data_IF_827775327458
#
_entry.id   IF_827775327458
#
_cell.length_a   1.000
_cell.length_b   1.000
_cell.length_c   1.000
_cell.angle_alpha   90.00
_cell.angle_beta   90.00
_cell.angle_gamma   90.00
#
_symmetry.space_group_name_H-M   'P 1'
#
loop_
_entity.id
_entity.type
_entity.pdbx_description
1 polymer ?
#
# COMPACT_ATOMS: atom_id res chain seq x y z
N UNK A 1 -35.32 -19.68 -0.70
CA UNK A 1 -34.36 -18.80 -0.23
C UNK A 1 -33.80 -18.04 0.93
N UNK A 2 -33.23 -18.98 1.81
CA UNK A 2 -32.38 -18.70 2.41
C UNK A 2 -31.11 -17.21 2.59
N UNK A 3 -31.60 -16.31 2.89
CA UNK A 3 -31.27 -15.29 3.08
C UNK A 3 -29.93 -15.69 4.61
N UNK A 4 -29.33 -15.67 4.69
CA UNK A 4 -28.32 -15.73 5.56
C UNK A 4 -27.93 -14.09 6.15
N UNK A 5 -28.90 -13.66 6.76
CA UNK A 5 -28.52 -12.19 7.15
C UNK A 5 -26.87 -12.84 8.45
N UNK A 6 -25.80 -12.86 7.70
CA UNK A 6 -25.16 -11.98 8.65
C UNK A 6 -24.12 -10.56 9.65
N UNK A 7 -24.80 -10.94 11.05
CA UNK A 7 -24.77 -9.64 11.66
C UNK A 7 -23.62 -9.00 11.06
N UNK A 8 -23.80 -7.41 11.11
CA UNK A 8 -22.49 -6.52 10.73
C UNK A 8 -21.44 -7.24 11.51
N UNK A 9 -20.32 -7.25 10.56
CA UNK A 9 -19.14 -7.12 11.81
C UNK A 9 -18.63 -6.15 12.49
N UNK A 10 -18.58 -6.12 13.95
CA UNK A 10 -18.39 -4.91 14.95
C UNK A 10 -17.48 -4.36 14.10
N UNK A 11 -17.72 -2.68 13.80
CA UNK A 11 -17.11 -2.06 13.62
C UNK A 11 -15.72 -1.73 14.51
N UNK A 12 -15.85 -1.54 16.17
CA UNK A 12 -14.96 -0.95 17.11
C UNK A 12 -15.02 -2.78 17.42
N UNK A 13 -13.15 -2.36 17.19
CA UNK A 13 -12.45 -3.52 18.08
C UNK A 13 -12.06 -3.36 19.39
N UNK A 14 -12.17 -5.28 19.95
CA UNK A 14 -11.66 -5.24 21.41
C UNK A 14 -10.16 -5.02 21.47
N UNK A 15 -9.73 -4.78 22.46
CA UNK A 15 -8.32 -5.26 22.91
C UNK A 15 -7.66 -5.61 22.40
N UNK A 16 -8.25 -7.00 21.94
CA UNK A 16 -7.61 -8.31 21.78
C UNK A 16 -7.35 -8.30 20.27
N UNK A 17 -8.64 -8.15 19.83
CA UNK A 17 -8.47 -7.68 17.75
C UNK A 17 -7.65 -6.35 17.87
N UNK A 18 -7.60 -5.86 18.69
CA UNK A 18 -6.49 -4.15 18.21
C UNK A 18 -4.97 -4.58 18.36
N UNK A 19 -4.66 -5.78 19.43
CA UNK A 19 -3.07 -6.59 19.21
C UNK A 19 -3.09 -7.26 17.95
N UNK A 20 -3.81 -8.01 17.22
CA UNK A 20 -4.16 -8.99 16.25
C UNK A 20 -3.76 -7.81 15.04
N UNK A 21 -4.45 -6.66 15.18
CA UNK A 21 -4.21 -6.00 14.03
C UNK A 21 -2.97 -5.35 14.08
N UNK A 22 -2.06 -5.43 15.10
CA UNK A 22 -0.77 -4.63 15.55
C UNK A 22 0.09 -5.57 14.69
N UNK A 23 -0.36 -6.57 15.37
CA UNK A 23 0.52 -7.79 14.75
C UNK A 23 0.77 -7.37 12.53
N UNK A 24 -0.48 -7.53 12.30
CA UNK A 24 -0.55 -7.68 11.27
C UNK A 24 -0.06 -6.39 10.12
N UNK A 25 -0.23 -5.18 10.70
CA UNK A 25 0.41 -4.58 10.34
C UNK A 25 1.81 -3.97 10.70
N UNK A 26 2.42 -4.48 11.82
CA UNK A 26 3.72 -4.77 11.58
C UNK A 26 4.50 -5.27 10.52
N UNK A 27 3.70 -6.91 10.58
CA UNK A 27 4.47 -7.71 9.15
C UNK A 27 4.28 -7.30 8.36
N UNK A 28 3.48 -6.85 7.85
CA UNK A 28 3.46 -5.19 6.73
C UNK A 28 4.41 -4.46 6.44
N UNK A 29 4.78 -3.89 7.43
CA UNK A 29 5.78 -3.12 7.57
C UNK A 29 7.28 -3.64 7.40
N UNK A 30 7.80 -4.60 8.15
CA UNK A 30 8.53 -5.62 7.99
C UNK A 30 8.70 -5.80 6.80
N UNK A 31 8.17 -6.16 5.99
CA UNK A 31 8.24 -6.54 4.30
C UNK A 31 9.21 -5.10 3.42
N UNK A 32 8.24 -4.19 3.84
CA UNK A 32 8.50 -3.17 2.95
C UNK A 32 9.86 -2.67 3.44
N UNK A 33 10.82 -2.77 4.87
CA UNK A 33 11.95 -2.56 5.46
C UNK A 33 12.77 -3.41 4.68
N UNK A 34 12.49 -5.00 4.60
CA UNK A 34 13.11 -6.16 3.78
C UNK A 34 13.68 -6.01 2.55
N UNK A 35 12.07 -5.89 1.80
CA UNK A 35 12.52 -5.19 0.42
C UNK A 35 13.40 -4.20 -0.24
N UNK A 36 13.60 -3.45 0.77
CA UNK A 36 14.52 -2.13 0.97
C UNK A 36 15.91 -2.04 0.04
N UNK A 37 16.79 -3.11 0.58
CA UNK A 37 18.13 -3.72 -0.07
C UNK A 37 18.42 -4.15 -1.58
N UNK A 38 16.73 -4.93 -1.68
CA UNK A 38 16.89 -5.12 -3.33
C UNK A 38 16.42 -4.36 -4.05
N UNK A 39 16.12 -3.06 -3.58
CA UNK A 39 15.17 -1.88 -5.06
C UNK A 39 16.90 -0.95 -5.39
N UNK A 40 17.07 -1.46 -6.64
CA UNK A 40 18.17 -1.20 -6.99
C UNK A 40 17.38 -1.51 -8.91
N UNK A 41 18.48 -0.53 -9.70
CA UNK A 41 18.45 -0.27 -11.03
C UNK A 41 18.89 -2.06 -11.83
N UNK A 42 18.18 -2.24 -12.50
CA UNK A 42 17.90 -3.63 -13.35
C UNK A 42 17.34 -4.41 -12.33
N UNK A 43 16.46 -5.15 -11.29
CA UNK A 43 15.52 -5.22 -10.86
C UNK A 43 14.57 -5.49 -11.70
N UNK A 44 13.66 -6.70 -12.16
CA UNK A 44 12.37 -6.26 -12.36
C UNK A 44 11.15 -5.78 -11.12
N UNK A 45 10.38 -5.87 -11.42
CA UNK A 45 8.81 -5.53 -10.24
C UNK A 45 8.91 -6.60 -10.02
N UNK A 46 9.26 -8.00 -10.85
CA UNK A 46 8.63 -9.16 -10.82
C UNK A 46 9.53 -9.86 -9.87
N UNK A 47 10.53 -9.81 -9.86
CA UNK A 47 11.31 -9.91 -9.12
C UNK A 47 11.40 -9.80 -7.40
N UNK A 48 10.97 -8.29 -7.57
CA UNK A 48 10.58 -7.50 -5.76
C UNK A 48 9.19 -8.39 -5.83
N UNK A 49 8.12 -8.78 -6.31
CA UNK A 49 6.66 -9.78 -5.90
C UNK A 49 7.23 -11.14 -5.22
N UNK A 50 8.30 -11.73 -6.19
CA UNK A 50 8.92 -12.85 -5.89
C UNK A 50 9.41 -12.65 -4.09
N UNK A 51 10.36 -12.05 -4.13
CA UNK A 51 10.91 -11.71 -3.25
C UNK A 51 10.13 -11.63 -1.87
N UNK A 52 9.09 -10.64 -1.89
CA UNK A 52 7.83 -10.33 -1.07
C UNK A 52 7.58 -11.26 -0.85
N UNK A 53 6.83 -12.17 -1.86
CA UNK A 53 5.90 -13.41 -1.68
C UNK A 53 6.67 -14.24 -1.02
N UNK A 54 7.72 -14.73 -1.24
CA UNK A 54 8.54 -15.54 -0.17
C UNK A 54 8.99 -14.97 1.70
N UNK A 55 9.18 -13.79 1.67
CA UNK A 55 8.89 -13.32 2.97
C UNK A 55 7.70 -13.28 3.74
N UNK A 56 6.74 -12.83 2.95
CA UNK A 56 5.24 -12.85 3.71
C UNK A 56 4.75 -14.68 4.11
N UNK A 57 5.38 -15.71 2.74
CA UNK A 57 4.61 -16.96 2.61
C UNK A 57 5.33 -17.87 3.90
N UNK A 58 6.48 -17.85 4.16
CA UNK A 58 7.58 -18.56 4.22
C UNK A 58 8.21 -18.31 5.43
N UNK A 59 8.60 -16.98 5.96
CA UNK A 59 9.12 -15.98 7.13
C UNK A 59 7.92 -15.72 7.68
N UNK A 60 7.38 -15.18 7.47
CA UNK A 60 5.94 -14.43 8.49
C UNK A 60 5.20 -15.11 8.57
N UNK A 61 4.89 -16.82 8.07
CA UNK A 61 3.75 -17.56 7.50
C UNK A 61 2.59 -16.72 7.66
N UNK A 62 2.08 -15.79 6.71
CA UNK A 62 1.80 -15.11 6.84
C UNK A 62 0.68 -15.33 5.38
N UNK A 63 -0.52 -14.22 5.25
CA UNK A 63 -0.94 -14.54 3.34
C UNK A 63 -0.92 -13.56 2.80
N UNK A 64 -0.58 -13.43 1.38
CA UNK A 64 -0.45 -12.04 1.03
C UNK A 64 -1.61 -11.79 0.45
N UNK A 65 -2.82 -10.65 1.09
CA UNK A 65 -3.89 -10.95 0.54
C UNK A 65 -4.21 -9.93 -0.75
N UNK A 66 -3.35 -9.53 -1.25
CA UNK A 66 -3.67 -9.16 -3.27
C UNK A 66 -3.67 -10.39 -3.97
N UNK A 67 -3.29 -11.69 -3.37
CA UNK A 67 -3.18 -12.60 -4.38
C UNK A 67 -4.50 -13.19 -4.36
N UNK A 68 -5.33 -13.16 -5.33
CA UNK A 68 -6.59 -14.10 -5.68
C UNK A 68 -7.82 -12.18 -5.53
N UNK A 69 -7.25 -11.46 -5.53
CA UNK A 69 -8.24 -10.35 -5.18
C UNK A 69 -9.23 -9.61 -6.82
N UNK A 70 -10.28 -9.44 -6.66
CA UNK A 70 -10.79 -8.74 -7.41
C UNK A 70 -11.37 -10.13 -8.76
N UNK A 71 -11.03 -10.94 -8.91
CA UNK A 71 -11.95 -12.16 -9.73
C UNK A 71 -12.90 -11.72 -9.75
N UNK A 72 -13.68 -11.67 -11.42
CA UNK A 72 -14.86 -12.00 -11.30
C UNK A 72 -14.79 -12.94 -13.34
N UNK A 73 -16.05 -13.27 -13.13
CA UNK A 73 -16.61 -13.70 -14.91
C UNK A 73 -15.31 -12.62 -16.04
N UNK A 74 -14.35 -13.23 -16.46
CA UNK A 74 -14.14 -12.27 -18.00
C UNK A 74 -12.58 -11.61 -17.02
N UNK A 75 -12.51 -11.22 -16.32
CA UNK A 75 -11.57 -10.35 -15.56
C UNK A 75 -10.84 -11.28 -14.50
N UNK A 76 -9.64 -11.30 -14.66
CA UNK A 76 -8.50 -12.41 -13.89
C UNK A 76 -8.46 -12.33 -12.85
N UNK A 77 -8.09 -12.27 -11.46
CA UNK A 77 -7.92 -12.16 -10.23
C UNK A 77 -6.70 -11.73 -10.14
N UNK A 78 -6.16 -10.74 -9.43
CA UNK A 78 -4.76 -10.27 -9.53
C UNK A 78 -3.98 -11.64 -8.68
N UNK A 79 -2.73 -11.43 -9.35
CA UNK A 79 -1.77 -12.92 -8.88
C UNK A 79 -0.34 -12.30 -8.17
N UNK A 80 -0.06 -11.64 -7.84
CA UNK A 80 0.97 -10.94 -7.32
C UNK A 80 0.43 -10.53 -6.13
N UNK A 81 1.68 -10.62 -5.16
CA UNK A 81 1.41 -10.94 -3.76
C UNK A 81 1.66 -8.85 -2.78
N UNK A 82 2.40 -8.00 -4.08
CA UNK A 82 2.09 -6.42 -3.44
C UNK A 82 1.89 -5.94 -5.13
N UNK A 83 1.42 -4.71 -4.94
CA UNK A 83 1.42 -3.51 -5.41
C UNK A 83 2.54 -2.93 -5.84
N UNK A 84 3.33 -2.69 -6.97
CA UNK A 84 4.21 -1.82 -7.32
C UNK A 84 4.27 -0.75 -8.76
N UNK A 85 4.03 0.82 -8.27
CA UNK A 85 3.94 1.47 -8.88
C UNK A 85 4.34 2.27 -9.31
N UNK A 86 5.27 2.47 -10.36
CA UNK A 86 6.29 3.25 -10.85
C UNK A 86 6.07 4.53 -11.67
N UNK A 87 6.72 5.21 -11.36
CA UNK A 87 6.67 6.70 -12.03
C UNK A 87 5.29 7.59 -11.93
N UNK A 88 4.60 7.51 -13.23
CA UNK A 88 3.35 7.70 -13.16
C UNK A 88 2.38 6.50 -12.81
N UNK A 89 2.50 5.51 -13.07
CA UNK A 89 1.11 4.73 -12.09
C UNK A 89 1.15 5.42 -10.66
N UNK A 90 -0.50 5.60 -10.67
CA UNK A 90 -0.76 5.96 -9.46
C UNK A 90 -0.98 5.52 -8.61
N UNK A 91 -1.34 3.85 -8.66
CA UNK A 91 -1.66 3.05 -7.57
C UNK A 91 -1.53 1.67 -8.41
N UNK A 92 -1.68 0.30 -7.69
CA UNK A 92 -2.30 -0.58 -8.42
C UNK A 92 -1.38 -1.65 -9.19
N UNK A 93 -0.11 -0.70 -9.33
CA UNK A 93 1.04 -1.13 -10.11
C UNK A 93 1.41 -2.57 -10.33
N UNK A 94 1.28 -3.43 -11.72
CA UNK A 94 1.21 -5.07 -11.87
C UNK A 94 2.56 -5.32 -11.86
N UNK A 95 3.06 -6.47 -10.77
CA UNK A 95 4.41 -6.78 -11.46
C UNK A 95 4.43 -7.21 -12.40
N UNK A 96 5.69 -7.09 -12.98
CA UNK A 96 6.04 -7.46 -14.50
C UNK A 96 7.75 -7.83 -14.47
N UNK A 97 8.09 -8.95 -15.09
CA UNK A 97 9.42 -9.26 -15.72
C UNK A 97 10.11 -8.10 -16.72
N UNK A 98 9.46 -7.30 -17.62
CA UNK A 98 9.46 -6.55 -18.55
C UNK A 98 9.26 -5.25 -17.76
N UNK A 99 8.94 -4.59 -16.76
CA UNK A 99 9.36 -3.45 -16.34
C UNK A 99 10.75 -3.54 -15.33
N UNK A 100 11.53 -3.12 -15.43
CA UNK A 100 13.29 -2.90 -15.17
C UNK A 100 12.85 -1.51 -14.14
N UNK A 101 13.44 -1.69 -13.32
CA UNK A 101 13.71 -0.14 -12.20
C UNK A 101 15.41 -0.04 -13.02
N UNK A 102 14.87 1.73 -13.03
CA UNK A 102 15.83 2.39 -13.40
C UNK A 102 16.43 3.35 -12.31
N UNK A 103 17.80 3.74 -12.31
CA UNK A 103 18.04 5.08 -11.16
C UNK A 103 17.51 6.16 -11.49
N UNK A 104 16.65 6.73 -10.50
CA UNK A 104 16.19 8.13 -10.75
C UNK A 104 14.30 8.05 -10.71
N UNK A 105 13.62 6.26 -10.88
CA UNK A 105 12.90 6.16 -10.86
C UNK A 105 12.15 6.12 -9.44
N UNK A 106 11.05 6.55 -9.11
CA UNK A 106 10.12 6.63 -7.86
C UNK A 106 9.43 5.44 -7.84
N UNK A 107 9.46 4.77 -6.63
CA UNK A 107 8.63 3.34 -6.81
C UNK A 107 7.93 3.20 -5.73
N UNK A 108 6.26 3.01 -5.40
CA UNK A 108 5.44 2.84 -4.63
C UNK A 108 5.65 0.95 -4.57
N UNK A 109 5.75 0.12 -3.47
CA UNK A 109 5.60 -0.51 -3.08
C UNK A 109 4.20 -0.73 -2.15
N UNK A 110 3.24 -1.54 -2.01
CA UNK A 110 2.40 -1.95 -1.36
C UNK A 110 1.57 -3.06 -1.00
N UNK A 111 1.58 -3.06 0.14
CA UNK A 111 1.76 -4.49 0.33
C UNK A 111 0.43 -4.84 1.78
N UNK A 112 -0.45 -5.90 1.35
CA UNK A 112 -1.02 -6.21 2.47
C UNK A 112 -0.75 -7.78 3.01
N UNK A 113 -0.81 -7.84 4.17
CA UNK A 113 -0.66 -8.89 5.05
C UNK A 113 -1.72 -9.84 5.38
N UNK A 114 -2.36 -10.91 5.99
CA UNK A 114 -3.12 -11.37 6.97
C UNK A 114 -2.75 -12.40 7.42
N UNK A 115 -2.70 -12.12 9.08
CA UNK A 115 -2.41 -12.99 9.94
C UNK A 115 -3.01 -12.93 10.82
N UNK A 116 -3.85 -14.41 11.49
CA UNK A 116 -4.83 -14.46 12.45
C UNK A 116 -5.86 -13.75 12.21
N UNK A 117 -6.70 -14.19 10.43
CA UNK A 117 -7.78 -13.24 10.01
C UNK A 117 -7.94 -11.76 10.17
N UNK A 118 -6.67 -11.31 10.49
CA UNK A 118 -6.50 -9.52 10.22
C UNK A 118 -5.21 -9.10 9.99
N UNK A 119 -6.09 -8.08 8.77
CA UNK A 119 -5.13 -7.52 7.74
C UNK A 119 -4.02 -6.37 8.10
N UNK A 120 -2.78 -6.41 8.09
CA UNK A 120 -2.50 -4.84 7.92
C UNK A 120 -1.77 -4.56 6.73
N UNK A 121 -2.16 -3.65 6.15
CA UNK A 121 -2.18 -2.64 5.05
C UNK A 121 -1.19 -1.57 4.84
N UNK A 122 -0.39 -1.16 4.34
CA UNK A 122 0.87 -0.36 4.51
C UNK A 122 1.73 -0.38 2.91
N UNK A 123 2.04 1.24 2.86
CA UNK A 123 2.78 1.25 1.33
C UNK A 123 3.89 1.90 1.45
N UNK A 124 5.19 2.27 0.68
CA UNK A 124 6.19 3.32 0.86
C UNK A 124 6.71 3.35 -0.55
N UNK A 125 7.07 5.00 -0.25
CA UNK A 125 7.84 5.17 -1.45
C UNK A 125 9.56 5.15 -1.81
N UNK A 126 10.20 4.56 -2.36
CA UNK A 126 11.50 4.34 -2.96
C UNK A 126 11.72 4.76 -4.02
N UNK A 127 13.02 5.79 -3.98
CA UNK A 127 13.94 6.54 -5.17
C UNK A 127 14.97 5.21 -5.42
N UNK A 128 14.84 4.86 -6.38
CA UNK A 128 15.63 3.98 -7.24
C UNK A 128 17.12 4.71 -7.18
N UNK A 129 18.07 3.71 -6.91
CA UNK A 129 19.80 5.06 -6.92
C UNK A 129 19.66 6.24 -5.72
N UNK A 130 18.51 6.31 -4.98
CA UNK A 130 18.92 7.36 -4.33
C UNK A 130 18.78 9.19 -4.78
N UNK A 131 18.96 8.94 -5.83
CA UNK A 131 18.74 10.70 -6.87
C UNK A 131 17.42 10.49 -7.82
N UNK A 132 16.49 11.90 -8.01
CA UNK A 132 15.20 11.13 -8.97
C UNK A 132 15.05 12.78 -8.93
N UNK A 133 14.10 13.69 -10.07
CA UNK A 133 14.10 14.92 -10.60
C UNK A 133 13.71 15.75 -9.39
N UNK A 134 13.73 16.78 -9.35
CA UNK A 134 13.42 18.02 -8.83
C UNK A 134 11.86 17.94 -8.26
N UNK A 135 11.08 17.18 -9.56
CA UNK A 135 9.67 17.58 -9.83
C UNK A 135 9.18 16.02 -8.68
N UNK A 136 10.07 14.45 -9.05
CA UNK A 136 9.30 13.47 -8.53
C UNK A 136 9.65 13.56 -6.80
N UNK A 137 11.13 14.27 -6.65
CA UNK A 137 11.42 14.11 -5.05
C UNK A 137 10.09 15.03 -4.18
N UNK A 138 9.66 16.53 -4.62
CA UNK A 138 8.76 17.33 -3.97
C UNK A 138 7.76 16.22 -4.05
N UNK A 139 7.10 15.75 -5.15
CA UNK A 139 5.93 15.32 -5.33
C UNK A 139 5.80 13.97 -4.30
N UNK A 140 7.29 13.27 -4.48
CA UNK A 140 7.35 12.51 -2.61
C UNK A 140 6.71 12.74 -1.42
N UNK A 141 8.02 14.00 -1.34
CA UNK A 141 7.70 15.10 -0.02
C UNK A 141 6.25 15.40 0.28
N UNK A 142 5.74 16.14 -0.67
CA UNK A 142 4.38 16.54 -1.09
C UNK A 142 3.62 15.13 0.22
N UNK A 143 3.18 14.11 -0.89
CA UNK A 143 2.26 13.15 -0.50
C UNK A 143 3.13 12.81 1.09
N UNK A 144 4.17 12.60 1.20
CA UNK A 144 4.26 12.04 2.59
C UNK A 144 4.03 12.69 3.58
N UNK A 145 4.06 14.36 3.82
CA UNK A 145 3.16 15.41 4.37
C UNK A 145 1.86 15.36 4.58
N UNK A 146 1.21 15.27 3.49
CA UNK A 146 -0.31 14.82 3.37
C UNK A 146 -0.62 13.67 4.09
N UNK A 147 -0.40 13.03 3.93
CA UNK A 147 -0.42 11.62 4.83
C UNK A 147 -0.30 11.81 6.36
N UNK A 148 0.83 12.56 7.02
CA UNK A 148 0.43 12.73 8.62
C UNK A 148 -0.25 14.02 8.64
N UNK A 149 -0.88 15.26 7.81
CA UNK A 149 -1.91 16.08 8.25
C UNK A 149 -3.15 14.92 8.13
N UNK A 150 -3.28 14.50 7.22
CA UNK A 150 -4.37 13.39 7.27
C UNK A 150 -4.63 12.45 8.43
N UNK A 151 -3.84 12.11 8.69
CA UNK A 151 -3.43 11.26 10.27
C UNK A 151 -3.42 12.13 11.24
N UNK A 152 -2.93 13.26 11.38
CA UNK A 152 -3.37 14.69 12.99
C UNK A 152 -4.68 14.57 13.01
N UNK A 153 -5.75 14.58 11.84
CA UNK A 153 -6.89 15.06 12.02
C UNK A 153 -7.87 13.63 13.24
N UNK A 154 -6.93 12.20 12.86
CA UNK A 154 -7.65 11.18 13.72
C UNK A 154 -7.72 11.46 15.13
N UNK A 155 -9.08 11.64 15.73
CA UNK A 155 -9.41 11.76 16.78
C UNK A 155 -10.86 11.45 17.12
N UNK A 156 -11.22 11.37 18.36
CA UNK A 156 -12.34 10.73 18.92
C UNK A 156 -13.33 12.12 18.28
N UNK A 157 -14.59 12.02 17.39
CA UNK A 157 -15.54 13.16 17.02
C UNK A 157 -15.04 13.34 15.80
N UNK A 158 -14.23 12.53 14.96
CA UNK A 158 -13.51 13.22 13.93
C UNK A 158 -14.50 12.59 12.68
N UNK A 159 -14.60 13.10 11.74
CA UNK A 159 -15.18 12.24 10.49
C UNK A 159 -14.60 11.97 9.42
N UNK A 160 -14.65 10.95 8.64
CA UNK A 160 -13.76 10.39 7.90
C UNK A 160 -13.56 11.10 6.69
N UNK A 161 -14.13 12.43 6.19
CA UNK A 161 -13.84 13.43 5.44
C UNK A 161 -12.95 14.39 6.11
N UNK A 162 -12.37 14.31 6.72
CA UNK A 162 -11.71 15.27 7.42
C UNK A 162 -10.32 14.89 7.03
N UNK A 163 -9.77 13.46 7.12
CA UNK A 163 -8.44 13.37 6.68
C UNK A 163 -8.50 13.44 5.17
N UNK A 164 -9.38 13.25 4.86
CA UNK A 164 -9.49 14.01 2.71
C UNK A 164 -9.52 14.82 2.47
N UNK A 165 -10.16 16.04 3.46
CA UNK A 165 -10.24 17.48 2.98
C UNK A 165 -8.72 18.19 3.69
N UNK A 166 -8.12 17.17 5.11
CA UNK A 166 -6.77 17.79 5.20
C UNK A 166 -5.43 18.04 4.36
N UNK A 167 -5.56 16.33 3.89
CA UNK A 167 -4.69 16.08 2.29
C UNK A 167 -5.01 16.72 1.64
N UNK A 168 -5.94 17.00 0.68
CA UNK A 168 -6.41 17.90 -0.67
C UNK A 168 -6.54 19.36 0.03
N UNK A 169 -6.04 20.16 0.54
CA UNK A 169 -6.12 21.00 0.83
C UNK A 169 -4.63 21.52 1.14
N UNK A 170 -4.01 20.71 1.81
CA UNK A 170 -2.64 20.88 1.68
C UNK A 170 -2.03 20.64 0.34
N UNK A 171 -2.40 19.33 -0.52
CA UNK A 171 -1.43 19.17 -1.80
C UNK A 171 -2.03 20.43 -2.93
N UNK A 172 -3.07 20.97 -2.66
CA UNK A 172 -3.58 22.03 -3.61
C UNK A 172 -2.52 23.02 -3.22
N UNK A 173 -2.65 23.19 -2.02
CA UNK A 173 -1.87 24.93 -1.24
C UNK A 173 -0.31 24.09 -1.89
N UNK A 174 0.12 22.82 -2.53
CA UNK A 174 1.38 22.79 -2.86
C UNK A 174 1.30 22.87 -4.16
N UNK A 175 0.37 23.11 -5.05
CA UNK A 175 0.26 22.83 -6.60
C UNK A 175 0.05 22.04 -7.31
N UNK A 176 -0.13 20.65 -5.95
CA UNK A 176 -0.29 19.63 -6.81
C UNK A 176 -1.65 19.28 -6.95
N UNK A 177 -2.53 18.35 -7.58
CA UNK A 177 -3.90 17.53 -7.43
C UNK A 177 -4.00 15.69 -6.93
N UNK A 178 -5.42 16.45 -6.08
CA UNK A 178 -5.43 14.79 -5.60
C UNK A 178 -6.57 13.47 -6.69
N UNK A 179 -6.50 12.42 -6.92
CA UNK A 179 -7.00 11.76 -7.51
C UNK A 179 -8.26 11.32 -6.89
N UNK A 180 -9.33 12.12 -7.45
CA UNK A 180 -10.87 12.15 -7.12
C UNK A 180 -11.23 10.82 -7.19
N UNK A 181 -11.19 9.93 -8.43
CA UNK A 181 -12.23 8.81 -9.16
C UNK A 181 -11.48 7.71 -8.30
N UNK A 182 -10.76 7.62 -7.70
CA UNK A 182 -10.59 6.55 -6.63
C UNK A 182 -10.41 7.15 -4.83
N UNK A 183 -10.67 6.64 -4.39
CA UNK A 183 -10.73 6.03 -2.59
C UNK A 183 -9.97 5.57 -2.29
N UNK A 184 -9.34 5.90 -1.13
CA UNK A 184 -8.07 5.24 -0.52
C UNK A 184 -8.93 4.53 1.13
#
# INVERSE_FOLDING_TARGET
>A
MNSTYTAPRRLIKTPDEIEKMRIAGRLAAEVLDMIKPHIKAGVSTLELDTICRNHIENVQHAIPACVGYGGAPGRPAFQHSICTSVNHVVCHGIPSENKILKNGDILNIDVTVIKDGYHGDTNMMYIVGGETSILANRLCKVAQEAMYRGMATVRDGSYLGDIGHAIQKYVESERFSVVREYCG
#
